data_IF_716334302676
#
_entry.id   IF_716334302676
#
_cell.length_a   1.000
_cell.length_b   1.000
_cell.length_c   1.000
_cell.angle_alpha   90.00
_cell.angle_beta   90.00
_cell.angle_gamma   90.00
#
_symmetry.space_group_name_H-M   'P 1'
#
loop_
_entity.id
_entity.type
_entity.pdbx_description
1 polymer ?
#
# COMPACT_ATOMS: atom_id res chain seq x y z
N UNK A 1 -30.35 16.86 19.96
CA UNK A 1 -29.41 18.41 19.56
C UNK A 1 -29.30 18.00 18.21
N UNK A 2 -29.17 18.63 17.15
CA UNK A 2 -28.23 18.10 15.46
C UNK A 2 -26.84 18.80 15.93
N UNK A 3 -26.27 18.27 15.69
CA UNK A 3 -24.78 18.38 15.77
C UNK A 3 -24.70 19.67 14.86
N UNK A 4 -23.90 21.06 15.30
CA UNK A 4 -23.56 21.81 14.76
C UNK A 4 -22.49 21.79 13.42
N UNK A 5 -22.24 22.08 12.72
CA UNK A 5 -20.60 22.08 12.07
C UNK A 5 -20.48 23.45 11.49
N UNK A 6 -19.23 23.78 11.41
CA UNK A 6 -18.83 24.88 11.25
C UNK A 6 -17.93 24.91 10.28
N UNK A 7 -18.23 25.03 9.32
CA UNK A 7 -17.39 25.39 7.99
C UNK A 7 -16.31 26.74 7.67
N UNK A 8 -15.31 26.45 8.13
CA UNK A 8 -13.81 27.81 7.66
C UNK A 8 -13.65 27.55 5.90
N UNK A 9 -13.70 28.78 5.54
CA UNK A 9 -13.26 28.56 4.01
C UNK A 9 -12.11 29.56 3.88
N UNK A 10 -10.56 29.52 3.01
CA UNK A 10 -9.60 30.15 3.14
C UNK A 10 -9.27 30.32 1.88
N UNK A 11 -8.44 31.09 1.49
CA UNK A 11 -7.94 31.59 -0.28
C UNK A 11 -6.86 31.34 -0.06
N UNK A 12 -5.89 30.52 0.49
CA UNK A 12 -4.49 30.86 0.59
C UNK A 12 -4.12 29.40 1.94
N UNK A 13 -3.05 28.87 1.27
CA UNK A 13 -2.71 27.12 2.39
C UNK A 13 -1.67 27.84 3.48
N UNK A 14 -0.82 28.93 3.11
CA UNK A 14 -0.18 28.94 4.55
C UNK A 14 -1.42 29.91 5.59
N UNK A 15 -2.29 30.58 5.23
CA UNK A 15 -3.17 31.11 5.86
C UNK A 15 -4.15 30.05 6.72
N UNK A 16 -4.52 29.18 5.94
CA UNK A 16 -5.39 27.67 6.16
C UNK A 16 -4.09 26.97 7.45
N UNK A 17 -3.03 26.59 7.24
CA UNK A 17 -2.30 26.04 8.36
C UNK A 17 -1.99 26.87 9.69
N UNK A 18 -2.05 28.48 9.36
CA UNK A 18 -1.79 29.27 10.78
C UNK A 18 -3.18 29.45 11.03
N UNK A 19 -4.48 29.73 10.50
CA UNK A 19 -5.42 29.26 11.51
C UNK A 19 -5.56 27.93 11.72
N UNK A 20 -5.60 26.46 11.56
CA UNK A 20 -5.53 25.52 12.18
C UNK A 20 -4.76 25.52 13.34
N UNK A 21 -3.30 25.71 13.36
CA UNK A 21 -2.47 26.11 14.72
C UNK A 21 -3.21 26.91 15.58
N UNK A 22 -3.81 27.63 15.23
CA UNK A 22 -4.49 28.61 15.89
C UNK A 22 -5.64 27.84 16.81
N UNK A 23 -6.35 26.86 16.34
CA UNK A 23 -7.64 26.22 16.63
C UNK A 23 -7.40 25.27 17.30
N UNK A 24 -6.27 24.85 16.52
CA UNK A 24 -5.64 23.55 17.94
C UNK A 24 -5.13 23.74 19.08
N UNK A 25 -3.94 24.75 18.82
CA UNK A 25 -3.47 25.77 20.29
C UNK A 25 -4.62 25.89 21.26
N UNK A 26 -5.98 26.13 20.34
CA UNK A 26 -7.10 26.67 21.82
C UNK A 26 -8.11 25.22 22.22
N UNK A 27 -7.51 24.23 21.70
CA UNK A 27 -7.97 22.97 21.78
C UNK A 27 -9.47 22.49 21.20
N UNK A 28 -9.61 23.23 20.04
CA UNK A 28 -10.73 22.50 19.11
C UNK A 28 -10.35 21.73 18.09
N UNK A 29 -10.69 20.57 18.49
CA UNK A 29 -10.35 19.14 16.89
C UNK A 29 -10.87 19.82 16.22
N UNK A 30 -9.66 19.58 14.97
CA UNK A 30 -10.22 20.01 13.31
C UNK A 30 -10.51 18.80 13.21
N UNK A 31 -12.20 18.41 12.49
CA UNK A 31 -12.28 16.94 12.08
C UNK A 31 -11.99 16.84 10.74
N UNK A 32 -12.10 17.45 9.63
CA UNK A 32 -11.48 17.62 8.29
C UNK A 32 -10.97 18.80 7.77
N UNK A 33 -10.03 18.87 7.09
CA UNK A 33 -9.69 19.88 5.83
C UNK A 33 -9.48 19.06 4.76
N UNK A 34 -10.45 19.75 3.42
CA UNK A 34 -10.58 19.89 2.76
C UNK A 34 -9.49 20.42 1.33
N UNK A 35 -8.85 19.93 0.81
CA UNK A 35 -8.04 20.91 -0.64
C UNK A 35 -8.00 20.10 -1.83
N UNK A 36 -7.64 20.97 -2.91
CA UNK A 36 -7.51 20.56 -4.53
C UNK A 36 -6.18 20.30 -4.49
N UNK A 37 -5.55 20.35 -3.47
CA UNK A 37 -3.73 19.56 -3.46
C UNK A 37 -3.66 19.32 -2.00
N UNK A 38 -2.21 18.24 -2.06
CA UNK A 38 -1.49 17.80 -1.54
C UNK A 38 -0.95 19.19 -0.13
N UNK A 39 -1.30 19.21 1.01
CA UNK A 39 -0.95 20.81 1.50
C UNK A 39 0.41 19.73 2.54
N UNK A 40 1.25 20.55 2.32
CA UNK A 40 2.94 20.13 3.07
C UNK A 40 2.77 20.38 4.21
N UNK A 41 2.81 19.48 5.65
CA UNK A 41 2.63 19.72 6.72
C UNK A 41 1.76 19.81 7.54
N UNK A 42 0.23 19.87 6.54
CA UNK A 42 -0.82 20.16 7.63
C UNK A 42 -1.44 18.90 8.89
N UNK A 43 -0.85 17.73 7.98
CA UNK A 43 -1.38 16.15 9.04
C UNK A 43 -0.73 16.42 10.44
N UNK A 44 0.49 16.86 10.79
CA UNK A 44 1.08 17.05 12.32
C UNK A 44 0.72 18.36 13.17
N UNK A 45 -0.61 19.27 12.22
CA UNK A 45 -1.21 20.63 12.77
C UNK A 45 -2.34 19.94 13.18
N UNK A 46 -3.16 19.41 12.31
CA UNK A 46 -4.36 18.40 12.69
C UNK A 46 -4.53 17.36 13.36
N UNK A 47 -3.16 16.71 13.51
CA UNK A 47 -3.56 15.65 13.99
C UNK A 47 -3.56 14.29 13.49
N UNK A 48 -3.11 14.05 12.21
CA UNK A 48 -3.84 13.14 11.40
C UNK A 48 -2.33 11.79 12.08
N UNK A 49 -2.63 10.37 12.44
CA UNK A 49 -1.78 9.28 12.60
C UNK A 49 -1.28 8.84 11.37
N UNK A 50 0.12 8.35 11.64
CA UNK A 50 0.88 8.09 10.07
C UNK A 50 -0.27 6.85 9.34
N UNK A 51 -0.43 6.60 8.21
CA UNK A 51 -1.02 5.25 7.53
C UNK A 51 -0.16 4.21 7.20
N UNK A 52 -0.85 2.87 7.72
CA UNK A 52 -0.63 1.48 8.25
C UNK A 52 0.22 1.11 6.40
N UNK A 53 -0.07 1.81 5.36
CA UNK A 53 0.06 1.35 4.22
C UNK A 53 0.78 0.26 3.48
N UNK A 54 2.28 1.04 4.05
CA UNK A 54 3.83 0.60 3.74
C UNK A 54 3.98 -0.97 3.97
N UNK A 55 3.09 -0.88 5.46
CA UNK A 55 3.51 -2.28 6.08
C UNK A 55 2.25 -3.62 5.02
N UNK A 56 1.04 -2.76 4.67
CA UNK A 56 0.34 -4.08 4.07
C UNK A 56 0.84 -4.24 2.77
N UNK A 57 1.64 -3.27 2.15
CA UNK A 57 1.95 -3.62 0.84
C UNK A 57 3.13 -4.80 1.02
N UNK A 58 3.80 -4.64 1.86
CA UNK A 58 5.01 -5.45 1.93
C UNK A 58 4.75 -7.17 2.49
N UNK A 59 3.27 -6.99 3.56
CA UNK A 59 2.55 -8.28 3.59
C UNK A 59 2.31 -8.89 2.53
N UNK A 60 1.16 -8.06 1.31
CA UNK A 60 0.61 -8.64 0.13
C UNK A 60 2.24 -8.84 -0.96
N UNK A 61 3.23 -7.76 -0.91
CA UNK A 61 4.06 -8.91 -1.47
C UNK A 61 5.15 -9.84 -1.48
N UNK A 62 5.24 -10.27 0.29
CA UNK A 62 5.43 -11.65 1.05
C UNK A 62 4.46 -12.37 0.21
N UNK A 63 3.56 -12.55 0.19
CA UNK A 63 2.09 -13.24 -0.27
C UNK A 63 2.33 -13.46 -1.43
N UNK A 64 2.55 -12.94 -2.30
CA UNK A 64 2.97 -13.12 -3.80
C UNK A 64 4.07 -13.36 -3.98
N UNK A 65 4.98 -13.55 -3.32
CA UNK A 65 6.35 -14.48 -3.58
C UNK A 65 5.86 -15.68 -3.00
N UNK A 66 5.39 -16.09 -1.85
CA UNK A 66 5.23 -17.30 -1.65
C UNK A 66 4.33 -18.08 -1.89
N UNK A 67 3.05 -17.53 -2.56
CA UNK A 67 2.58 -17.93 -3.75
C UNK A 67 2.75 -18.51 -4.54
N UNK A 68 3.71 -17.97 -5.16
CA UNK A 68 4.38 -17.97 -6.95
C UNK A 68 5.37 -19.16 -6.87
N UNK A 69 6.38 -18.49 -5.62
CA UNK A 69 7.09 -19.79 -5.25
C UNK A 69 6.62 -21.21 -5.00
N UNK A 70 5.66 -21.33 -4.35
CA UNK A 70 5.01 -22.98 -4.44
C UNK A 70 4.41 -22.71 -5.47
N UNK A 71 3.72 -22.56 -5.80
CA UNK A 71 2.74 -23.15 -7.56
C UNK A 71 4.01 -23.13 -8.40
N UNK A 72 4.78 -22.64 -8.94
CA UNK A 72 6.12 -22.79 -9.64
C UNK A 72 6.42 -24.08 -9.26
N UNK A 73 7.07 -24.16 -7.81
CA UNK A 73 7.42 -25.83 -7.58
C UNK A 73 6.57 -26.83 -7.48
N UNK A 74 5.20 -26.87 -7.30
CA UNK A 74 4.62 -27.84 -7.46
C UNK A 74 4.15 -28.05 -8.33
N UNK A 75 3.64 -27.15 -9.19
CA UNK A 75 3.62 -27.86 -11.37
C UNK A 75 4.48 -28.06 -12.04
N UNK A 76 5.57 -27.41 -11.75
CA UNK A 76 6.71 -28.15 -12.74
C UNK A 76 7.90 -29.01 -12.22
N UNK A 77 7.10 -29.35 -10.64
CA UNK A 77 8.58 -30.33 -10.29
C UNK A 77 7.60 -31.56 -9.50
N UNK A 78 6.64 -31.38 -8.81
CA UNK A 78 5.84 -32.20 -7.80
C UNK A 78 4.71 -32.72 -9.03
N UNK A 79 3.88 -32.14 -9.46
CA UNK A 79 2.76 -32.83 -10.04
C UNK A 79 2.90 -32.96 -11.20
N UNK A 80 4.18 -32.31 -12.72
CA UNK A 80 4.00 -32.65 -13.60
C UNK A 80 5.35 -32.71 -13.83
N UNK A 81 6.15 -33.22 -13.69
CA UNK A 81 7.31 -33.27 -13.80
C UNK A 81 7.68 -33.54 -15.71
N UNK A 82 7.95 -32.16 -16.75
CA UNK A 82 7.81 -32.82 -17.71
C UNK A 82 9.68 -32.37 -18.39
N UNK A 83 9.94 -33.23 -19.15
CA UNK A 83 11.45 -32.37 -20.00
C UNK A 83 11.01 -31.26 -21.35
N UNK A 84 11.10 -30.12 -20.80
CA UNK A 84 11.02 -28.99 -21.83
C UNK A 84 12.44 -28.12 -22.67
N UNK A 85 13.03 -28.60 -23.53
CA UNK A 85 14.26 -27.88 -23.76
C UNK A 85 15.63 -28.70 -23.11
N UNK A 86 15.36 -29.77 -22.60
CA UNK A 86 16.39 -30.22 -21.92
C UNK A 86 16.87 -29.65 -20.16
N UNK A 87 15.60 -28.42 -19.87
CA UNK A 87 15.77 -27.72 -18.74
C UNK A 87 15.83 -28.87 -17.61
N UNK A 88 17.17 -28.67 -16.15
CA UNK A 88 16.42 -29.55 -15.09
C UNK A 88 15.77 -29.55 -14.01
N UNK A 89 14.63 -30.29 -14.44
CA UNK A 89 13.40 -30.09 -13.88
C UNK A 89 13.31 -30.85 -12.32
N UNK A 90 13.98 -31.75 -12.27
CA UNK A 90 14.20 -32.90 -11.35
C UNK A 90 14.29 -31.83 -9.39
N UNK A 91 14.83 -30.71 -9.55
CA UNK A 91 14.24 -30.07 -8.31
C UNK A 91 13.98 -28.65 -8.56
N UNK A 92 13.56 -27.79 -7.24
CA UNK A 92 13.62 -26.48 -7.64
C UNK A 92 14.60 -25.34 -8.07
N UNK A 93 15.67 -26.08 -6.77
CA UNK A 93 16.47 -25.24 -7.12
C UNK A 93 17.58 -25.07 -8.83
N UNK A 94 17.59 -25.99 -8.86
CA UNK A 94 18.89 -26.18 -10.25
C UNK A 94 17.46 -25.18 -11.65
N UNK A 95 16.23 -25.03 -11.77
CA UNK A 95 15.61 -24.30 -12.53
C UNK A 95 15.24 -22.96 -12.05
N UNK A 96 15.93 -22.54 -10.63
CA UNK A 96 14.97 -21.17 -10.13
C UNK A 96 15.40 -19.60 -10.72
N UNK A 97 16.55 -19.90 -11.43
CA UNK A 97 17.00 -18.63 -12.48
C UNK A 97 15.59 -19.10 -13.69
N UNK A 98 14.77 -19.32 -14.18
CA UNK A 98 13.77 -19.66 -15.05
C UNK A 98 12.49 -19.36 -13.86
N UNK A 99 12.39 -19.08 -13.09
CA UNK A 99 11.17 -18.92 -12.08
C UNK A 99 11.09 -17.22 -11.27
N UNK A 100 12.50 -16.70 -11.47
CA UNK A 100 12.66 -15.26 -10.98
C UNK A 100 12.31 -14.44 -11.22
N UNK A 101 11.83 -14.53 -13.09
CA UNK A 101 11.19 -13.44 -13.42
C UNK A 101 9.40 -13.09 -13.05
N UNK A 102 8.90 -14.28 -13.34
CA UNK A 102 7.69 -14.59 -13.00
C UNK A 102 7.12 -14.48 -11.19
N UNK A 103 8.14 -14.55 -10.63
CA UNK A 103 8.17 -14.64 -9.14
C UNK A 103 7.85 -13.12 -8.69
N UNK A 104 8.64 -12.44 -9.77
CA UNK A 104 9.19 -10.86 -9.30
C UNK A 104 8.17 -10.08 -9.65
N UNK A 105 7.34 -10.67 -11.10
CA UNK A 105 6.37 -9.62 -11.39
C UNK A 105 4.90 -10.00 -10.64
N UNK A 106 4.58 -11.45 -9.66
CA UNK A 106 3.84 -11.46 -9.31
C UNK A 106 3.91 -10.84 -7.78
N UNK A 107 5.05 -11.14 -7.45
CA UNK A 107 5.26 -10.22 -6.57
C UNK A 107 4.80 -8.50 -5.88
N UNK A 108 5.39 -8.13 -7.13
CA UNK A 108 4.84 -6.53 -7.74
C UNK A 108 3.41 -6.70 -8.30
N UNK A 109 2.66 -7.51 -8.35
CA UNK A 109 1.56 -7.65 -8.56
C UNK A 109 0.34 -7.54 -7.59
N UNK A 110 0.83 -8.41 -6.72
CA UNK A 110 0.45 -8.35 -5.17
C UNK A 110 0.06 -7.39 -4.31
N UNK A 111 1.52 -6.89 -4.36
CA UNK A 111 1.79 -5.74 -3.55
C UNK A 111 0.98 -4.38 -4.09
N UNK A 112 1.10 -4.21 -5.60
CA UNK A 112 0.54 -3.00 -5.86
C UNK A 112 -0.86 -2.44 -6.22
N UNK A 113 -1.86 -4.16 -6.18
CA UNK A 113 -3.33 -3.95 -6.41
C UNK A 113 -4.02 -4.23 -4.68
N UNK A 114 -2.73 -4.96 -3.80
CA UNK A 114 -3.18 -4.94 -2.80
C UNK A 114 -3.56 -3.80 -2.26
N UNK A 115 -2.53 -2.90 -2.09
CA UNK A 115 -2.16 -1.64 -1.88
C UNK A 115 -3.51 -0.64 -2.51
N UNK A 116 -3.76 -0.95 -3.69
CA UNK A 116 -4.52 0.36 -4.36
C UNK A 116 -6.28 -0.61 -3.53
N UNK A 117 -6.36 -1.33 -3.47
CA UNK A 117 -7.53 -1.82 -3.14
C UNK A 117 -8.14 -1.09 -1.62
N UNK A 118 -6.83 -1.88 -0.51
CA UNK A 118 -6.78 -1.25 0.84
C UNK A 118 -6.67 0.31 0.93
N UNK A 119 -6.28 0.93 0.03
CA UNK A 119 -6.27 2.52 0.25
C UNK A 119 -7.64 2.85 -0.10
N UNK A 120 -8.13 2.13 -1.03
CA UNK A 120 -9.89 2.97 -1.45
C UNK A 120 -11.27 2.00 -0.29
N UNK A 121 -10.81 1.12 0.54
CA UNK A 121 -11.58 0.40 1.29
C UNK A 121 -11.23 1.19 2.83
N UNK A 122 -10.05 1.44 3.29
CA UNK A 122 -9.94 1.38 4.58
C UNK A 122 -8.91 3.02 4.54
#
# INVERSE_FOLDING_TARGET
MADQVIYAMYDDDDVLKDGAKKLVAKGVKVDEVFSPFPIHGIDPIIGVEQTRLGIFAFIYGLMGLTIATLGMRYFMVVDWPMNIGGKPSFSYMENILSFIPITFEFTVLCAAHGMAITYLIA
#
